data_IF_946165417809
#
_entry.id   IF_946165417809
#
_cell.length_a   1.000
_cell.length_b   1.000
_cell.length_c   1.000
_cell.angle_alpha   90.00
_cell.angle_beta   90.00
_cell.angle_gamma   90.00
#
_symmetry.space_group_name_H-M   'P 1'
#
loop_
_entity.id
_entity.type
_entity.pdbx_description
1 polymer ?
#
# COMPACT_ATOMS: atom_id res chain seq x y z
N UNK A 1 1.70 14.40 3.49
CA UNK A 1 2.69 15.46 4.39
C UNK A 1 3.15 14.35 5.78
N UNK A 2 4.76 14.23 4.94
CA UNK A 2 5.42 13.01 6.47
C UNK A 2 5.55 14.02 7.52
N UNK A 3 4.96 13.62 8.54
CA UNK A 3 4.78 13.77 10.19
C UNK A 3 3.94 14.97 10.08
N UNK A 4 3.38 15.21 9.48
CA UNK A 4 2.65 16.49 9.98
C UNK A 4 0.77 15.96 10.04
N UNK A 5 0.85 17.69 10.81
CA UNK A 5 -0.52 17.70 11.96
C UNK A 5 -2.14 17.57 10.88
N UNK A 6 -2.95 16.53 11.66
CA UNK A 6 -4.10 17.13 11.32
C UNK A 6 -4.25 18.32 10.23
N UNK A 7 -3.95 19.43 10.96
CA UNK A 7 -4.57 20.85 10.39
C UNK A 7 -4.00 21.00 8.88
N UNK A 8 -2.18 20.53 8.75
CA UNK A 8 -1.08 20.83 7.38
C UNK A 8 -1.98 19.42 6.61
N UNK A 9 -2.09 18.05 6.62
CA UNK A 9 -2.92 17.56 6.20
C UNK A 9 -4.34 17.50 5.48
N UNK A 10 -5.52 18.61 5.86
CA UNK A 10 -6.08 18.97 6.03
C UNK A 10 -6.33 20.45 4.72
N UNK A 11 -5.46 20.82 5.13
CA UNK A 11 -4.75 22.59 4.37
C UNK A 11 -3.69 21.64 3.27
N UNK A 12 -3.42 20.62 3.54
CA UNK A 12 -2.89 20.13 1.88
C UNK A 12 -3.68 19.41 1.09
N UNK A 13 -4.83 19.57 1.34
CA UNK A 13 -5.22 18.52 1.02
C UNK A 13 -6.28 18.97 -0.65
N UNK A 14 -6.52 19.04 -1.87
CA UNK A 14 -7.36 19.52 -3.16
C UNK A 14 -8.26 20.20 -2.82
N UNK A 15 -9.04 20.21 -1.69
CA UNK A 15 -10.38 21.14 -1.37
C UNK A 15 -9.74 22.33 -0.71
N UNK A 16 -8.61 22.40 -0.35
CA UNK A 16 -8.21 23.38 -0.12
C UNK A 16 -7.28 24.62 -0.48
N UNK A 17 -7.28 23.90 -1.72
CA UNK A 17 -6.17 24.11 -2.81
C UNK A 17 -7.16 25.66 -3.46
N UNK A 18 -6.56 26.52 -4.08
CA UNK A 18 -6.95 27.54 -4.65
C UNK A 18 -7.25 27.23 -6.03
N UNK A 19 -7.06 26.44 -5.95
CA UNK A 19 -7.47 25.43 -7.78
C UNK A 19 -8.94 24.67 -7.66
N UNK A 20 -9.08 24.64 -6.47
CA UNK A 20 -10.60 23.66 -5.72
C UNK A 20 -11.67 24.32 -6.70
N UNK A 21 -11.93 25.61 -6.36
CA UNK A 21 -13.20 26.21 -7.52
C UNK A 21 -13.07 26.27 -9.15
N UNK A 22 -11.32 25.95 -9.95
CA UNK A 22 -11.72 25.68 -11.10
C UNK A 22 -11.67 24.04 -11.01
N UNK A 23 -12.04 23.53 -10.52
CA UNK A 23 -12.10 22.02 -10.46
C UNK A 23 -13.32 21.70 -10.39
N UNK A 24 -14.28 21.10 -11.94
CA UNK A 24 -15.56 19.86 -12.00
C UNK A 24 -15.20 19.01 -11.13
N UNK A 25 -16.64 19.27 -10.74
CA UNK A 25 -16.78 17.96 -9.25
C UNK A 25 -18.09 17.06 -9.96
N UNK A 26 -17.81 15.59 -10.43
CA UNK A 26 -18.14 14.87 -10.71
C UNK A 26 -19.36 13.96 -10.05
N UNK A 27 -20.17 13.59 -9.80
CA UNK A 27 -21.23 12.40 -8.84
C UNK A 27 -21.50 11.33 -9.38
N UNK A 28 -21.03 10.40 -8.70
CA UNK A 28 -21.45 9.04 -9.43
C UNK A 28 -21.97 7.92 -8.34
N UNK A 29 -23.23 7.79 -8.90
CA UNK A 29 -24.16 7.02 -7.93
C UNK A 29 -23.95 5.61 -8.01
N UNK A 30 -23.65 4.52 -8.83
CA UNK A 30 -23.38 3.55 -9.07
C UNK A 30 -22.12 3.03 -8.95
N UNK A 31 -21.46 1.80 -7.79
CA UNK A 31 -20.88 1.22 -7.63
C UNK A 31 -20.64 0.26 -8.62
N UNK A 32 -19.83 0.45 -9.86
CA UNK A 32 -19.50 -0.97 -10.86
C UNK A 32 -18.37 -1.96 -10.12
N UNK A 33 -17.84 -1.86 -8.85
CA UNK A 33 -17.08 -2.96 -8.32
C UNK A 33 -17.92 -4.16 -7.40
N UNK A 34 -19.30 -3.95 -7.76
CA UNK A 34 -19.62 -4.56 -6.60
C UNK A 34 -20.96 -5.25 -7.23
N UNK A 35 -21.09 -6.69 -6.73
CA UNK A 35 -22.62 -7.22 -7.43
C UNK A 35 -23.93 -6.61 -6.64
N UNK A 36 -25.00 -7.10 -7.42
CA UNK A 36 -26.30 -6.64 -6.99
C UNK A 36 -26.27 -7.19 -5.03
N UNK A 37 -25.74 -8.10 -5.48
CA UNK A 37 -25.55 -9.20 -3.75
C UNK A 37 -25.14 -8.70 -2.54
N UNK A 38 -24.25 -7.90 -3.39
CA UNK A 38 -22.90 -7.31 -1.79
C UNK A 38 -23.28 -5.97 -1.23
N UNK A 39 -24.73 -5.33 -1.42
CA UNK A 39 -24.89 -3.93 -1.89
C UNK A 39 -24.62 -3.89 -0.08
N UNK A 40 -25.16 -4.35 0.96
CA UNK A 40 -25.09 -4.31 2.20
C UNK A 40 -23.54 -4.23 2.91
N UNK A 41 -22.34 -5.21 2.27
CA UNK A 41 -21.66 -4.99 2.27
C UNK A 41 -20.93 -4.00 2.16
N UNK A 42 -20.93 -2.93 0.67
CA UNK A 42 -21.26 -1.88 -0.16
C UNK A 42 -20.96 -0.64 1.13
N UNK A 43 -22.46 -0.65 1.22
CA UNK A 43 -22.99 0.61 2.31
C UNK A 43 -22.01 0.56 3.74
N UNK A 44 -22.21 -0.71 4.41
CA UNK A 44 -20.96 -0.98 5.18
C UNK A 44 -19.84 -0.03 4.92
N UNK A 45 -18.38 -0.72 3.88
CA UNK A 45 -17.74 0.06 3.28
C UNK A 45 -17.81 1.42 3.38
N UNK A 46 -18.63 1.90 2.85
CA UNK A 46 -18.60 3.31 2.52
C UNK A 46 -19.33 4.07 4.31
N UNK A 47 -20.17 3.60 5.12
CA UNK A 47 -19.95 4.08 6.34
C UNK A 47 -18.72 4.46 7.19
N UNK A 48 -17.82 3.55 6.86
CA UNK A 48 -16.67 3.72 7.31
C UNK A 48 -16.01 4.45 7.04
N UNK A 49 -15.64 5.08 5.65
CA UNK A 49 -15.18 6.10 4.97
C UNK A 49 -16.09 7.09 5.51
N UNK A 50 -16.75 7.23 5.48
CA UNK A 50 -17.46 8.83 6.21
C UNK A 50 -17.40 8.93 7.79
N UNK A 51 -16.64 7.72 8.27
CA UNK A 51 -16.65 7.76 9.75
C UNK A 51 -18.08 7.81 10.70
N UNK A 52 -19.00 7.14 10.09
CA UNK A 52 -20.30 6.98 10.67
C UNK A 52 -20.41 5.56 10.51
N UNK A 53 -19.76 4.55 11.15
CA UNK A 53 -20.28 2.95 11.53
C UNK A 53 -21.45 3.19 12.15
N UNK A 54 -22.17 1.70 12.48
CA UNK A 54 -23.48 1.74 13.15
C UNK A 54 -23.44 2.14 14.56
N UNK A 55 -24.57 3.18 15.01
CA UNK A 55 -24.52 3.29 16.31
C UNK A 55 -24.97 2.29 16.97
N UNK A 56 -24.10 1.31 17.79
CA UNK A 56 -24.62 0.35 19.10
C UNK A 56 -24.46 0.59 20.45
N UNK A 57 -25.03 0.93 21.32
CA UNK A 57 -24.75 0.99 22.78
C UNK A 57 -23.59 1.93 22.75
N UNK A 58 -23.94 2.97 23.53
CA UNK A 58 -23.73 4.02 24.92
C UNK A 58 -22.62 3.45 25.30
N UNK A 59 -21.31 3.39 25.77
CA UNK A 59 -20.57 3.64 26.61
C UNK A 59 -20.20 5.00 27.50
N UNK A 60 -20.17 5.04 28.31
CA UNK A 60 -19.57 6.57 29.12
C UNK A 60 -17.79 5.89 29.16
N UNK A 61 -17.30 7.16 28.23
CA UNK A 61 -15.90 7.08 29.18
C UNK A 61 -14.70 7.81 28.51
N UNK A 62 -13.95 9.28 28.85
CA UNK A 62 -13.23 9.73 28.40
C UNK A 62 -13.06 10.33 26.58
N UNK A 63 -13.40 11.58 26.96
CA UNK A 63 -13.13 11.93 25.18
C UNK A 63 -12.06 12.31 24.54
N UNK A 64 -10.95 12.33 24.66
CA UNK A 64 -9.83 12.81 24.18
C UNK A 64 -9.07 12.15 22.60
N UNK A 65 -9.35 10.34 23.20
CA UNK A 65 -8.99 9.51 22.16
C UNK A 65 -9.77 8.30 21.54
N UNK A 66 -11.16 8.63 22.18
CA UNK A 66 -12.39 7.88 20.98
C UNK A 66 -12.81 7.82 20.04
N UNK A 67 -12.60 9.40 19.57
CA UNK A 67 -13.52 9.81 18.54
C UNK A 67 -13.09 9.10 17.32
N UNK A 68 -11.60 8.04 17.09
CA UNK A 68 -11.43 7.34 15.87
C UNK A 68 -11.82 5.87 16.32
N UNK A 69 -12.41 6.01 16.96
CA UNK A 69 -12.68 4.03 17.33
C UNK A 69 -14.45 3.83 16.75
N UNK A 70 -13.97 3.03 16.04
CA UNK A 70 -15.09 2.40 14.94
C UNK A 70 -15.66 0.78 15.35
N UNK A 71 -17.06 0.28 15.58
CA UNK A 71 -16.97 -0.70 15.41
C UNK A 71 -17.25 -1.35 13.85
N UNK A 72 -16.58 -2.86 13.99
CA UNK A 72 -15.99 -3.58 13.05
C UNK A 72 -16.81 -4.86 12.96
N UNK A 73 -18.15 -5.40 11.83
CA UNK A 73 -18.42 -6.47 12.19
C UNK A 73 -17.61 -7.86 12.81
N UNK A 74 -18.00 -7.94 13.83
CA UNK A 74 -17.46 -9.16 14.63
C UNK A 74 -17.32 -10.33 13.64
N UNK A 75 -17.62 -10.64 12.69
CA UNK A 75 -18.10 -12.31 12.13
C UNK A 75 -16.94 -11.73 10.91
N UNK A 76 -15.87 -10.58 10.82
CA UNK A 76 -15.03 -10.43 9.73
C UNK A 76 -13.89 -10.49 10.36
N UNK A 77 -13.90 -10.64 11.73
CA UNK A 77 -12.41 -10.32 12.59
C UNK A 77 -12.04 -11.52 13.39
N UNK A 78 -10.85 -11.67 13.52
CA UNK A 78 -9.95 -12.67 14.21
C UNK A 78 -8.88 -11.52 15.80
N UNK A 79 -8.68 -12.29 16.14
CA UNK A 79 -8.11 -11.79 17.51
C UNK A 79 -6.59 -12.65 16.97
N UNK A 80 -5.75 -11.87 17.13
CA UNK A 80 -4.14 -11.88 16.95
C UNK A 80 -3.78 -12.95 17.49
N UNK A 81 -3.29 -14.49 17.03
CA UNK A 81 -2.49 -15.54 18.33
C UNK A 81 -1.60 -15.27 18.30
N UNK A 82 -1.19 -16.28 19.29
CA UNK A 82 0.07 -16.54 19.72
C UNK A 82 1.13 -16.43 18.80
N UNK A 83 1.08 -16.82 18.01
CA UNK A 83 1.77 -16.44 16.58
C UNK A 83 1.30 -16.05 15.50
N UNK A 84 1.81 -14.52 14.95
CA UNK A 84 0.95 -13.61 14.23
C UNK A 84 1.30 -14.15 12.74
N UNK A 85 2.38 -14.87 12.45
CA UNK A 85 2.60 -14.64 11.38
C UNK A 85 2.43 -16.22 10.79
N UNK A 86 2.57 -17.57 11.83
CA UNK A 86 1.47 -18.31 11.64
C UNK A 86 -0.12 -18.46 10.95
N UNK A 87 -0.34 -17.23 11.68
CA UNK A 87 -1.81 -17.40 11.44
C UNK A 87 -1.99 -16.46 10.03
N UNK A 88 -1.41 -15.70 9.95
CA UNK A 88 -1.14 -14.99 8.30
C UNK A 88 -1.08 -16.28 7.49
N UNK A 89 -0.15 -17.01 7.98
CA UNK A 89 -0.05 -17.61 6.76
C UNK A 89 -0.91 -18.86 6.48
N UNK A 90 -1.46 -19.70 7.71
CA UNK A 90 -2.57 -20.58 7.40
C UNK A 90 -3.61 -19.92 6.90
N UNK A 91 -4.35 -18.55 6.95
CA UNK A 91 -4.95 -17.57 6.16
C UNK A 91 -5.15 -17.48 5.00
N UNK A 92 -3.86 -17.48 4.65
CA UNK A 92 -3.27 -17.42 2.68
C UNK A 92 -2.41 -18.29 2.34
N UNK A 93 -2.85 -19.76 3.28
CA UNK A 93 -1.72 -20.90 2.65
C UNK A 93 -3.21 -21.24 1.54
N UNK A 94 -2.45 -21.57 0.25
CA UNK A 94 -2.86 -22.61 -0.98
C UNK A 94 -3.96 -21.56 -1.44
N UNK A 95 -3.92 -19.87 -1.23
CA UNK A 95 -4.65 -18.80 -1.71
C UNK A 95 -3.78 -18.02 -2.64
N UNK A 96 -3.57 -18.50 -3.98
CA UNK A 96 -2.80 -17.42 -4.84
C UNK A 96 -3.40 -16.12 -4.86
N UNK A 97 -4.74 -15.66 -4.67
CA UNK A 97 -5.34 -14.64 -4.95
C UNK A 97 -5.64 -14.24 -3.79
N UNK A 98 -5.33 -14.28 -2.95
CA UNK A 98 -4.92 -14.00 -1.76
C UNK A 98 -4.43 -12.40 -1.05
N UNK A 99 -4.52 -11.39 -0.81
CA UNK A 99 -3.38 -10.25 -0.54
C UNK A 99 -3.44 -10.17 1.22
N UNK A 100 -2.06 -10.15 1.38
CA UNK A 100 -2.29 -9.58 2.51
C UNK A 100 -1.88 -8.21 2.39
N UNK A 101 -2.54 -7.37 3.02
CA UNK A 101 -2.54 -6.01 3.82
C UNK A 101 -2.57 -5.42 5.47
N UNK A 102 -1.40 -4.16 5.16
CA UNK A 102 -1.02 -4.11 6.55
C UNK A 102 -0.72 -1.95 6.53
N UNK A 103 -0.78 -1.84 7.50
CA UNK A 103 -0.53 -0.14 7.72
C UNK A 103 1.03 0.10 7.05
N UNK A 104 1.86 -0.46 8.10
CA UNK A 104 3.05 -0.23 7.67
C UNK A 104 3.87 -1.15 7.03
N UNK A 105 5.30 -0.93 6.49
CA UNK A 105 6.26 -0.82 5.21
C UNK A 105 7.16 -2.16 6.30
N UNK A 106 7.31 -1.66 7.57
CA UNK A 106 7.68 -2.62 9.01
C UNK A 106 7.34 -3.78 8.62
N UNK A 107 6.12 -4.41 8.95
CA UNK A 107 4.78 -4.63 8.75
C UNK A 107 5.10 -5.93 7.55
N UNK A 108 5.15 -5.60 6.81
CA UNK A 108 5.17 -6.11 5.39
C UNK A 108 6.48 -6.72 4.92
N UNK A 109 7.53 -5.91 5.83
CA UNK A 109 8.92 -6.36 5.48
C UNK A 109 9.36 -7.78 5.92
N UNK A 110 8.64 -7.36 7.71
CA UNK A 110 8.47 -8.59 8.80
C UNK A 110 8.08 -10.17 7.81
N UNK A 111 6.61 -10.03 7.85
CA UNK A 111 5.76 -10.81 6.63
C UNK A 111 6.26 -11.25 5.67
N UNK A 112 7.03 -10.57 4.77
CA UNK A 112 7.33 -10.96 3.87
C UNK A 112 8.73 -12.04 3.70
N UNK A 113 9.28 -12.05 4.79
CA UNK A 113 10.20 -12.36 5.13
C UNK A 113 9.73 -13.87 5.95
N UNK A 114 9.17 -13.45 6.86
CA UNK A 114 8.71 -15.00 6.83
C UNK A 114 8.08 -15.91 6.07
N UNK A 115 7.23 -15.40 5.39
CA UNK A 115 6.57 -16.00 4.37
C UNK A 115 7.57 -16.89 3.01
N UNK A 116 8.37 -15.94 3.07
CA UNK A 116 9.81 -16.88 1.95
C UNK A 116 10.54 -17.91 3.13
N UNK A 117 10.85 -17.94 4.27
CA UNK A 117 11.15 -18.58 5.23
C UNK A 117 10.71 -20.22 5.28
N UNK A 118 9.26 -20.04 5.29
CA UNK A 118 8.54 -21.13 5.26
C UNK A 118 8.11 -21.58 4.11
N UNK A 119 8.09 -20.79 2.60
CA UNK A 119 7.80 -21.46 1.13
C UNK A 119 8.11 -22.40 0.74
N UNK A 120 8.19 -23.43 0.20
CA UNK A 120 8.59 -24.54 -0.07
C UNK A 120 9.68 -24.41 -1.25
N UNK A 121 10.53 -25.16 -1.50
CA UNK A 121 11.34 -24.79 -2.61
C UNK A 121 12.89 -24.32 -2.03
N UNK A 122 13.77 -24.44 -3.21
CA UNK A 122 15.05 -24.20 -2.71
C UNK A 122 15.43 -22.50 -2.94
N UNK A 123 15.62 -21.69 -1.81
CA UNK A 123 15.96 -20.52 -1.74
C UNK A 123 17.27 -20.18 -2.81
N UNK A 124 17.23 -19.07 -3.06
CA UNK A 124 18.34 -18.39 -3.80
C UNK A 124 18.35 -16.76 -3.64
N UNK A 125 19.89 -16.88 -2.87
CA UNK A 125 20.30 -15.18 -2.14
C UNK A 125 20.73 -14.99 -3.70
N UNK A 126 20.56 -12.96 -3.62
CA UNK A 126 21.31 -12.17 -4.69
C UNK A 126 21.42 -10.93 -3.43
N UNK A 127 22.82 -10.69 -3.09
CA UNK A 127 23.90 -9.72 -3.04
C UNK A 127 23.65 -8.49 -3.64
N UNK A 128 23.31 -7.35 -3.54
CA UNK A 128 23.12 -6.42 -4.87
C UNK A 128 25.32 -5.82 -4.52
N UNK A 129 25.46 -4.89 -5.49
CA UNK A 129 26.48 -4.26 -5.57
C UNK A 129 26.05 -2.83 -5.30
N UNK A 130 26.91 -2.35 -4.64
CA UNK A 130 26.73 -1.25 -3.75
C UNK A 130 27.27 0.17 -3.98
N UNK A 131 27.14 1.42 -4.62
CA UNK A 131 28.23 2.35 -4.79
C UNK A 131 27.49 3.92 -4.53
N UNK A 132 27.88 4.59 -4.68
CA UNK A 132 27.78 6.27 -4.54
C UNK A 132 28.10 7.07 -5.43
N UNK A 133 26.65 7.97 -6.24
CA UNK A 133 27.01 8.78 -6.78
C UNK A 133 27.82 9.72 -6.31
N UNK A 134 29.06 10.59 -6.89
CA UNK A 134 29.60 11.18 -6.67
C UNK A 134 29.44 12.44 -6.67
N UNK A 135 29.42 13.50 -5.32
CA UNK A 135 28.99 15.13 -5.58
C UNK A 135 30.23 15.57 -6.27
N UNK A 136 29.86 16.96 -6.86
CA UNK A 136 31.04 18.10 -7.28
C UNK A 136 31.96 18.06 -6.70
N UNK A 137 32.66 17.14 -5.96
CA UNK A 137 34.40 17.86 -5.84
C UNK A 137 35.43 16.77 -6.08
N UNK A 138 36.04 17.24 -7.09
CA UNK A 138 37.24 16.84 -7.81
C UNK A 138 38.20 16.16 -6.87
N UNK A 139 38.26 15.32 -6.14
CA UNK A 139 38.69 14.60 -5.34
C UNK A 139 38.60 12.84 -5.64
N UNK A 140 39.69 12.72 -5.85
CA UNK A 140 40.59 11.22 -7.02
C UNK A 140 40.19 10.10 -5.58
N UNK A 141 39.91 10.12 -4.12
CA UNK A 141 39.67 9.55 -3.37
C UNK A 141 37.99 9.50 -2.72
N UNK A 142 37.08 9.70 -3.46
CA UNK A 142 35.92 9.60 -2.96
C UNK A 142 35.60 7.77 -2.55
N UNK A 143 36.33 6.94 -3.33
CA UNK A 143 35.67 5.85 -3.08
C UNK A 143 36.54 5.06 -1.77
N UNK A 144 36.74 5.98 -1.06
CA UNK A 144 37.14 5.00 0.17
C UNK A 144 36.55 5.83 1.50
N UNK A 145 35.51 7.01 1.52
CA UNK A 145 35.08 7.77 2.24
C UNK A 145 33.96 6.73 3.14
N UNK A 146 33.42 6.03 2.41
CA UNK A 146 32.27 4.83 3.14
C UNK A 146 32.78 3.67 3.17
N UNK A 147 32.25 2.89 4.23
CA UNK A 147 32.90 0.99 4.23
C UNK A 147 31.52 1.01 3.08
N UNK A 148 31.68 0.06 2.72
CA UNK A 148 30.41 -1.05 1.75
C UNK A 148 29.76 -1.44 2.83
N UNK A 149 29.68 -2.36 3.88
CA UNK A 149 29.02 -2.37 4.77
C UNK A 149 28.20 -1.41 5.16
N UNK A 150 28.65 -0.54 5.24
CA UNK A 150 27.84 0.47 5.90
C UNK A 150 26.73 0.81 4.17
N UNK A 151 26.79 1.31 3.52
CA UNK A 151 26.28 1.27 2.15
C UNK A 151 25.23 -0.43 2.35
N UNK A 152 25.46 -1.69 2.40
CA UNK A 152 24.56 -2.58 2.26
C UNK A 152 23.61 -2.83 3.56
N UNK A 153 24.12 -1.92 4.10
CA UNK A 153 23.29 -1.57 5.35
C UNK A 153 22.05 -0.31 5.74
N UNK A 154 22.07 0.25 4.12
CA UNK A 154 21.18 1.21 3.96
C UNK A 154 20.11 0.58 2.98
N UNK A 155 18.86 1.39 3.66
CA UNK A 155 17.54 0.42 3.47
C UNK A 155 16.59 1.89 2.78
N UNK A 156 15.95 1.62 1.60
CA UNK A 156 14.62 2.82 1.61
C UNK A 156 14.00 1.98 0.13
N UNK A 157 12.70 2.78 0.56
CA UNK A 157 11.38 2.37 0.41
C UNK A 157 11.40 2.12 -1.11
N UNK A 158 12.09 3.16 -2.36
CA UNK A 158 12.62 2.84 -3.52
C UNK A 158 13.33 1.90 -4.16
N UNK A 159 14.33 1.66 -3.27
CA UNK A 159 15.34 0.69 -3.60
C UNK A 159 15.21 -0.65 -2.56
N UNK A 160 15.25 -1.88 -3.86
CA UNK A 160 15.81 -3.35 -3.54
C UNK A 160 16.54 -3.31 -2.36
N UNK A 161 16.15 -4.31 -1.41
CA UNK A 161 16.80 -4.88 -0.34
C UNK A 161 18.66 -4.85 -0.79
N UNK A 162 19.28 -5.03 -0.13
CA UNK A 162 21.05 -5.13 -0.45
C UNK A 162 21.10 -6.85 -0.39
N UNK A 163 20.33 -7.56 0.42
CA UNK A 163 20.31 -9.38 0.43
C UNK A 163 18.46 -9.20 -0.32
N UNK A 164 18.41 -10.40 -1.70
CA UNK A 164 17.03 -10.25 -1.76
C UNK A 164 17.13 -11.76 -1.96
N UNK A 165 16.78 -12.78 -1.05
CA UNK A 165 16.40 -14.25 -0.99
C UNK A 165 14.63 -14.46 -1.57
N UNK A 166 14.98 -15.39 -2.72
CA UNK A 166 13.74 -15.77 -3.27
C UNK A 166 13.70 -17.88 -3.48
N UNK A 167 12.56 -17.39 -3.93
CA UNK A 167 12.04 -19.05 -4.07
C UNK A 167 11.06 -19.10 -4.98
N UNK A 168 11.29 -20.37 -5.85
CA UNK A 168 10.39 -20.45 -7.29
C UNK A 168 9.15 -20.33 -6.57
N UNK A 169 7.88 -19.69 -7.20
CA UNK A 169 6.56 -19.69 -6.36
C UNK A 169 6.84 -18.45 -5.95
N UNK A 170 7.38 -17.81 -5.23
CA UNK A 170 7.34 -16.45 -4.72
C UNK A 170 6.36 -15.39 -5.11
N UNK A 171 5.72 -14.76 -5.26
CA UNK A 171 4.69 -13.19 -5.27
C UNK A 171 6.31 -12.19 -5.56
N UNK A 172 6.47 -11.42 -6.35
CA UNK A 172 7.13 -10.32 -6.11
C UNK A 172 6.47 -9.22 -7.10
N UNK A 173 6.74 -7.86 -6.45
CA UNK A 173 6.42 -6.89 -7.43
C UNK A 173 7.85 -5.88 -8.02
N UNK A 174 7.60 -5.34 -9.16
CA UNK A 174 8.28 -4.34 -9.70
C UNK A 174 8.76 -3.32 -8.98
N UNK A 175 9.91 -2.42 -9.20
CA UNK A 175 9.99 -1.50 -8.37
C UNK A 175 10.19 -0.29 -8.92
N UNK A 176 10.22 -0.66 -10.33
CA UNK A 176 10.43 0.77 -11.35
C UNK A 176 9.66 0.29 -12.79
N UNK A 177 9.46 1.68 -13.45
CA UNK A 177 8.92 1.43 -14.91
C UNK A 177 9.70 0.74 -15.98
N UNK A 178 9.73 -0.48 -16.16
CA UNK A 178 10.75 -0.91 -16.95
C UNK A 178 10.19 -0.79 -18.86
N UNK A 179 8.89 -1.31 -18.94
CA UNK A 179 8.73 -1.02 -20.15
C UNK A 179 6.75 -1.10 -19.99
N UNK A 180 6.08 0.10 -19.77
CA UNK A 180 4.82 0.01 -19.63
C UNK A 180 3.79 -0.28 -20.99
N UNK A 181 4.41 -0.28 -22.08
CA UNK A 181 3.35 -0.98 -23.05
C UNK A 181 3.83 -2.66 -23.02
N UNK A 182 4.66 -3.44 -22.51
CA UNK A 182 4.20 -4.87 -21.54
C UNK A 182 3.82 -5.01 -20.07
N UNK A 183 3.50 -3.64 -19.88
CA UNK A 183 2.38 -3.56 -18.70
C UNK A 183 3.88 -4.33 -17.35
N UNK A 184 5.28 -3.48 -17.67
CA UNK A 184 6.34 -4.01 -16.72
C UNK A 184 6.74 -2.46 -15.95
N UNK A 185 5.54 -1.72 -15.16
CA UNK A 185 5.39 -0.80 -14.60
C UNK A 185 5.79 -1.00 -12.90
N UNK A 186 5.94 -0.11 -12.48
CA UNK A 186 5.93 -0.31 -11.13
C UNK A 186 4.78 -0.56 -10.01
N UNK A 187 4.87 -1.22 -9.52
CA UNK A 187 3.76 -1.88 -9.00
C UNK A 187 3.24 -3.53 -9.47
N UNK A 188 3.62 -3.74 -10.63
CA UNK A 188 3.15 -4.89 -11.20
C UNK A 188 3.75 -6.17 -10.32
N UNK A 189 2.93 -7.07 -10.49
CA UNK A 189 2.97 -8.36 -9.61
C UNK A 189 3.49 -9.32 -10.45
N UNK A 190 4.65 -10.14 -10.46
CA UNK A 190 4.70 -11.59 -11.08
C UNK A 190 4.86 -12.46 -9.86
N UNK A 191 4.94 -13.55 -10.56
CA UNK A 191 5.28 -14.83 -9.54
C UNK A 191 6.65 -15.64 -10.36
N UNK A 192 7.68 -15.64 -9.45
CA UNK A 192 8.64 -16.31 -9.35
C UNK A 192 8.11 -17.60 -10.54
N UNK A 193 9.02 -18.01 -12.02
CA UNK A 193 9.27 -19.57 -12.16
C UNK A 193 10.43 -19.66 -12.37
N UNK A 194 11.28 -18.86 -12.65
CA UNK A 194 12.95 -19.30 -12.59
C UNK A 194 13.72 -18.46 -11.90
N UNK A 195 14.71 -19.06 -11.51
CA UNK A 195 16.07 -18.43 -10.54
C UNK A 195 16.93 -18.27 -11.25
N UNK A 196 17.30 -17.66 -12.13
CA UNK A 196 19.18 -17.83 -12.86
C UNK A 196 19.88 -17.03 -12.17
N UNK A 197 21.15 -16.86 -12.27
CA UNK A 197 22.66 -16.47 -11.87
C UNK A 197 22.00 -14.78 -12.27
N UNK A 198 22.23 -14.59 -13.65
CA UNK A 198 21.98 -13.49 -13.99
C UNK A 198 20.56 -12.11 -14.46
N UNK A 199 19.52 -13.46 -14.26
CA UNK A 199 18.47 -13.13 -14.95
C UNK A 199 16.93 -13.82 -13.95
N UNK A 200 16.19 -13.01 -13.84
CA UNK A 200 15.17 -13.74 -13.05
C UNK A 200 13.71 -13.50 -13.83
N UNK A 201 12.76 -14.84 -13.87
CA UNK A 201 12.04 -15.51 -14.75
C UNK A 201 10.59 -14.89 -13.84
N UNK A 202 9.77 -13.99 -14.18
CA UNK A 202 8.29 -13.84 -13.58
C UNK A 202 7.26 -14.03 -14.76
N UNK A 203 6.38 -14.47 -14.13
CA UNK A 203 4.70 -14.66 -14.82
C UNK A 203 3.94 -13.45 -13.82
N UNK A 204 3.71 -12.39 -14.95
CA UNK A 204 2.43 -11.78 -14.69
C UNK A 204 1.31 -12.22 -14.05
N UNK A 205 0.79 -11.45 -12.84
CA UNK A 205 -0.33 -11.69 -12.76
C UNK A 205 -1.50 -11.01 -11.92
N UNK A 206 -0.86 -9.72 -12.69
CA UNK A 206 -1.73 -8.40 -12.86
C UNK A 206 -1.90 -7.95 -13.85
N UNK A 207 -2.94 -7.10 -14.03
CA UNK A 207 -3.67 -5.94 -15.01
C UNK A 207 -3.83 -6.68 -16.51
N UNK A 208 -3.29 -6.27 -17.62
CA UNK A 208 -3.67 -6.46 -18.88
C UNK A 208 -3.20 -7.46 -19.62
N UNK A 209 -1.57 -7.96 -19.01
CA UNK A 209 -0.95 -8.61 -19.66
C UNK A 209 -0.80 -10.37 -18.55
N UNK A 210 -1.63 -10.31 -18.07
CA UNK A 210 -1.45 -11.93 -17.19
C UNK A 210 -1.51 -12.61 -18.07
N UNK A 211 -0.54 -13.76 -17.40
CA UNK A 211 0.19 -15.59 -18.17
C UNK A 211 1.37 -15.04 -18.68
N UNK A 212 1.79 -13.60 -18.84
CA UNK A 212 3.57 -13.15 -19.64
C UNK A 212 4.44 -13.32 -19.18
N UNK A 213 5.12 -14.49 -19.69
CA UNK A 213 6.61 -14.65 -18.67
C UNK A 213 7.32 -13.52 -19.12
N UNK A 214 8.13 -13.05 -18.37
CA UNK A 214 9.14 -11.95 -18.43
C UNK A 214 10.72 -12.06 -17.89
N UNK A 215 12.03 -11.92 -18.57
CA UNK A 215 13.12 -12.20 -17.95
C UNK A 215 13.76 -10.99 -17.44
N UNK A 216 14.04 -10.26 -16.06
CA UNK A 216 14.43 -9.34 -15.68
C UNK A 216 16.06 -9.51 -15.03
N UNK A 217 16.77 -8.37 -16.15
CA UNK A 217 18.01 -8.07 -15.07
C UNK A 217 18.30 -7.35 -14.31
N UNK A 218 19.47 -7.71 -13.78
CA UNK A 218 19.74 -6.71 -12.37
C UNK A 218 20.37 -5.38 -12.97
N UNK A 219 19.37 -3.96 -12.60
CA UNK A 219 19.73 -2.62 -13.00
C UNK A 219 20.50 -1.85 -11.88
N UNK A 220 20.94 -0.62 -12.24
CA UNK A 220 21.44 0.35 -11.21
C UNK A 220 20.10 1.14 -10.71
N UNK A 221 19.78 1.49 -9.52
CA UNK A 221 18.86 1.83 -8.68
C UNK A 221 19.74 2.99 -7.97
N UNK A 222 19.23 4.22 -8.41
CA UNK A 222 19.80 5.57 -7.63
C UNK A 222 18.44 6.09 -6.89
N UNK A 223 18.78 6.89 -5.64
CA UNK A 223 18.26 7.56 -5.09
C UNK A 223 18.65 8.45 -3.94
N UNK A 224 18.23 9.72 -4.16
CA UNK A 224 18.86 10.88 -3.38
C UNK A 224 18.33 11.02 -2.14
N UNK A 225 19.05 10.72 -1.00
CA UNK A 225 19.14 10.40 0.50
C UNK A 225 18.92 11.67 0.60
N UNK A 226 17.98 12.94 1.04
CA UNK A 226 18.00 14.07 1.42
C UNK A 226 19.06 14.03 2.85
N UNK A 227 19.12 12.97 3.83
CA UNK A 227 19.84 13.05 5.13
C UNK A 227 21.79 12.54 4.55
N UNK A 228 21.88 12.21 3.59
CA UNK A 228 23.35 11.70 3.21
C UNK A 228 23.92 12.59 2.45
N UNK A 229 24.93 12.90 2.61
CA UNK A 229 25.63 13.45 1.43
C UNK A 229 25.51 13.14 -0.20
N UNK A 230 25.69 11.98 -0.13
CA UNK A 230 25.71 10.95 -1.36
C UNK A 230 24.47 10.46 -2.24
N UNK A 231 24.39 10.14 -3.27
CA UNK A 231 23.63 9.49 -3.45
C UNK A 231 23.68 7.74 -3.53
N UNK A 232 22.86 6.83 -3.22
CA UNK A 232 22.74 5.35 -2.99
C UNK A 232 22.86 5.21 -4.57
N UNK A 233 23.84 4.29 -5.28
CA UNK A 233 24.00 3.65 -6.28
C UNK A 233 23.57 1.92 -6.15
N UNK A 234 22.62 1.22 -6.18
CA UNK A 234 22.41 0.05 -6.27
C UNK A 234 21.76 -0.78 -7.44
N UNK A 235 22.70 -1.71 -7.60
CA UNK A 235 22.84 -2.56 -8.58
C UNK A 235 22.47 -3.88 -8.31
N UNK A 236 20.71 -3.56 -8.65
CA UNK A 236 19.88 -5.38 -7.74
C UNK A 236 18.90 -5.56 -8.76
N UNK A 237 18.17 -6.52 -8.58
CA UNK A 237 16.86 -6.68 -9.64
C UNK A 237 16.20 -5.48 -9.08
N UNK A 238 14.84 -5.19 -10.10
CA UNK A 238 14.45 -4.09 -9.40
C UNK A 238 12.97 -4.31 -8.62
N UNK A 239 13.06 -5.51 -8.01
CA UNK A 239 12.03 -6.14 -7.49
C UNK A 239 11.99 -6.11 -6.08
N UNK A 240 11.08 -6.29 -5.10
CA UNK A 240 10.69 -6.50 -3.35
C UNK A 240 10.02 -8.01 -4.00
N UNK A 241 9.95 -8.78 -2.65
CA UNK A 241 9.26 -9.66 -2.36
C UNK A 241 7.47 -9.10 -1.98
N UNK A 242 6.66 -9.30 -2.21
CA UNK A 242 5.25 -9.09 -1.80
C UNK A 242 4.19 -10.04 -1.89
N UNK A 243 4.35 -11.01 -0.82
CA UNK A 243 3.58 -11.93 0.07
C UNK A 243 2.09 -10.99 0.57
N UNK A 244 2.85 -9.41 1.54
CA UNK A 244 2.45 -8.79 1.88
C UNK A 244 2.49 -7.23 1.03
N UNK A 245 1.68 -6.32 1.37
CA UNK A 245 1.76 -4.88 0.74
C UNK A 245 1.46 -4.00 1.77
N UNK A 246 1.87 -2.69 1.83
CA UNK A 246 0.79 -1.79 2.51
C UNK A 246 -0.46 -1.18 1.64
N UNK A 247 -1.50 -0.69 2.98
CA UNK A 247 -2.73 -0.44 2.30
C UNK A 247 -2.77 1.11 1.49
N UNK A 248 -1.64 1.53 1.44
CA UNK A 248 -1.56 2.45 0.54
C UNK A 248 -1.05 2.06 -1.14
N UNK A 249 -0.55 1.00 -0.94
CA UNK A 249 -0.17 0.39 -1.97
C UNK A 249 -0.57 -0.28 -3.04
N UNK A 250 -2.25 -1.00 -2.32
CA UNK A 250 -3.30 -1.83 -2.72
C UNK A 250 -4.34 -0.22 -3.01
N UNK A 251 -4.10 0.85 -2.99
CA UNK A 251 -4.80 1.31 -3.97
C UNK A 251 -5.15 1.95 -4.94
N UNK A 252 -6.43 1.36 -5.46
CA UNK A 252 -7.10 1.48 -7.41
C UNK A 252 -6.59 0.21 -7.67
N UNK A 253 -6.70 -1.24 -6.72
CA UNK A 253 -6.38 -2.36 -7.37
C UNK A 253 -7.75 -2.99 -6.86
N UNK A 254 -8.52 -3.97 -7.60
CA UNK A 254 -9.21 -5.10 -6.45
C UNK A 254 -8.81 -6.00 -6.71
N UNK A 255 -8.96 -6.64 -5.49
CA UNK A 255 -8.12 -7.72 -5.30
C UNK A 255 -9.56 -8.60 -4.68
N UNK A 256 -9.61 -10.47 -5.40
CA UNK A 256 -10.43 -11.29 -4.56
C UNK A 256 -10.68 -11.52 -3.09
N UNK A 257 -9.48 -11.82 -2.44
CA UNK A 257 -9.40 -11.92 -0.79
C UNK A 257 -8.12 -10.92 -0.49
N UNK A 258 -8.69 -10.85 1.08
CA UNK A 258 -7.71 -9.73 1.38
C UNK A 258 -7.56 -10.09 2.92
N UNK A 259 -6.25 -10.50 3.49
CA UNK A 259 -6.46 -10.46 5.03
C UNK A 259 -5.61 -8.88 5.74
N UNK A 260 -6.65 -8.22 6.04
CA UNK A 260 -6.17 -7.23 6.83
C UNK A 260 -5.59 -7.18 8.06
N UNK A 261 -4.19 -7.24 7.93
CA UNK A 261 -3.32 -7.51 8.92
C UNK A 261 -3.43 -6.25 9.64
N UNK A 262 -4.08 -6.07 11.06
CA UNK A 262 -3.68 -4.79 12.39
C UNK A 262 -2.94 -4.62 13.19
N UNK A 263 -1.91 -5.24 13.59
CA UNK A 263 -1.04 -5.61 14.44
C UNK A 263 -0.58 -4.11 15.18
N UNK A 264 -0.79 -3.08 14.67
CA UNK A 264 -0.98 -1.75 15.20
C UNK A 264 -2.58 -0.95 14.30
N UNK A 265 -2.91 0.02 15.11
CA UNK A 265 -3.95 0.72 14.42
C UNK A 265 -3.50 1.35 12.95
N UNK A 266 -4.42 1.78 11.79
CA UNK A 266 -4.01 2.82 11.20
C UNK A 266 -3.87 3.97 11.48
N UNK A 267 -3.06 4.63 10.65
CA UNK A 267 -2.49 6.37 11.18
C UNK A 267 -2.74 7.40 9.86
N UNK A 268 -3.99 7.25 9.35
CA UNK A 268 -3.67 8.29 8.03
C UNK A 268 -5.05 7.94 7.56
N UNK A 269 -5.58 9.01 7.34
CA UNK A 269 -6.80 9.82 6.78
C UNK A 269 -7.40 8.36 5.38
N UNK A 270 -9.10 7.92 5.68
CA UNK A 270 -9.28 6.88 4.64
C UNK A 270 -8.25 5.61 4.57
N UNK A 271 -7.47 5.33 5.68
CA UNK A 271 -6.53 4.36 5.61
C UNK A 271 -7.58 3.22 5.48
N UNK A 272 -7.93 2.97 6.59
CA UNK A 272 -9.16 1.54 6.90
C UNK A 272 -9.66 1.48 5.68
N UNK A 273 -10.90 2.85 5.12
CA UNK A 273 -11.46 2.68 3.91
C UNK A 273 -10.99 1.88 3.06
N UNK A 274 -9.66 2.72 2.69
CA UNK A 274 -8.39 1.89 1.38
C UNK A 274 -8.72 0.38 1.41
N UNK A 275 -8.29 -0.55 3.00
CA UNK A 275 -8.19 -1.18 2.80
C UNK A 275 -9.25 -2.33 2.46
N UNK A 276 -10.44 -1.91 3.43
CA UNK A 276 -11.57 -3.01 3.44
C UNK A 276 -12.39 -2.73 1.94
N UNK A 277 -11.78 -1.19 1.30
CA UNK A 277 -12.85 -1.42 -0.53
C UNK A 277 -11.61 -1.97 -1.37
N UNK A 278 -10.75 -3.18 -0.76
CA UNK A 278 -9.95 -3.86 -2.00
C UNK A 278 -10.68 -5.04 -1.99
N UNK A 279 -11.68 -5.44 -1.95
CA UNK A 279 -12.56 -6.57 -1.80
C UNK A 279 -13.60 -6.19 -2.42
N UNK A 280 -14.38 -7.12 -2.90
CA UNK A 280 -16.01 -7.06 -3.46
C UNK A 280 -16.96 -8.03 -2.93
N UNK A 281 -16.82 -8.65 -2.13
CA UNK A 281 -17.48 -9.27 -1.60
C UNK A 281 -17.19 -9.63 0.06
N UNK A 282 -18.00 -9.58 1.12
CA UNK A 282 -17.63 -9.89 2.70
C UNK A 282 -16.88 -10.78 2.83
N UNK A 283 -16.77 -12.08 2.41
CA UNK A 283 -16.28 -13.44 2.17
C UNK A 283 -15.00 -13.52 1.93
N UNK A 284 -14.98 -12.44 0.87
CA UNK A 284 -13.00 -12.15 0.66
C UNK A 284 -12.10 -11.55 1.56
N UNK A 285 -12.76 -10.70 2.58
CA UNK A 285 -12.39 -9.90 3.97
C UNK A 285 -12.15 -10.87 4.65
N UNK A 286 -10.78 -10.70 5.78
CA UNK A 286 -10.60 -10.77 6.73
C UNK A 286 -9.98 -9.80 7.51
N UNK A 287 -10.06 -9.82 8.64
CA UNK A 287 -9.44 -8.40 9.49
C UNK A 287 -8.59 -9.93 10.55
N UNK A 288 -7.26 -9.53 11.07
CA UNK A 288 -6.57 -9.97 12.13
C UNK A 288 -6.07 -8.24 12.96
N UNK A 289 -6.60 -8.61 14.22
CA UNK A 289 -6.33 -7.55 14.96
C UNK A 289 -5.95 -7.45 16.35
N UNK A 290 -4.80 -6.81 16.98
CA UNK A 290 -4.38 -6.99 17.83
C UNK A 290 -5.23 -7.01 19.47
N UNK A 291 -4.69 -8.16 20.08
CA UNK A 291 -5.81 -8.81 21.45
C UNK A 291 -5.85 -7.60 22.79
N UNK A 292 -5.19 -6.27 22.82
CA UNK A 292 -5.50 -4.94 23.10
C UNK A 292 -6.00 -4.01 22.95
N UNK A 293 -6.98 -4.14 21.46
CA UNK A 293 -8.14 -3.42 21.43
C UNK A 293 -9.13 -4.61 21.43
N UNK A 294 -10.53 -3.64 21.69
CA UNK A 294 -11.73 -4.49 22.03
C UNK A 294 -12.11 -4.89 20.92
N UNK A 295 -12.42 -6.07 20.85
CA UNK A 295 -12.61 -7.12 19.95
C UNK A 295 -13.54 -7.03 18.99
N UNK A 296 -13.48 -6.12 17.85
CA UNK A 296 -14.16 -5.66 16.59
C UNK A 296 -14.21 -4.09 16.56
N UNK A 297 -13.09 -3.71 17.76
CA UNK A 297 -13.17 -1.67 17.67
C UNK A 297 -11.79 -1.70 16.94
N UNK A 298 -11.70 -0.82 15.79
CA UNK A 298 -10.76 -1.21 14.88
C UNK A 298 -10.51 1.20 14.58
N UNK A 299 -9.68 1.66 14.89
CA UNK A 299 -8.78 2.92 14.68
C UNK A 299 -9.74 3.08 13.31
N UNK A 300 -10.16 4.37 12.81
CA UNK A 300 -10.97 4.39 12.06
C UNK A 300 -10.60 6.18 11.49
N UNK A 301 -9.32 6.63 10.90
CA UNK A 301 -9.35 8.18 10.75
C UNK A 301 -10.08 8.76 9.51
N UNK A 302 -10.81 10.07 9.55
CA UNK A 302 -11.68 10.48 8.57
C UNK A 302 -11.71 11.80 9.62
N UNK A 303 -10.84 12.56 8.55
CA UNK A 303 -11.07 14.43 8.32
C UNK A 303 -12.14 14.45 8.07
N UNK A 304 -13.26 15.05 8.27
CA UNK A 304 -14.56 15.70 7.43
C UNK A 304 -14.19 16.92 7.42
N UNK A 305 -13.37 17.65 7.73
CA UNK A 305 -13.15 18.88 6.78
C UNK A 305 -12.56 18.66 5.35
N UNK A 306 -12.15 17.71 5.33
CA UNK A 306 -11.42 17.62 3.14
C UNK A 306 -13.01 17.37 2.96
N UNK A 307 -13.98 16.99 3.02
CA UNK A 307 -15.28 16.97 2.07
C UNK A 307 -16.34 18.56 2.04
N UNK A 308 -15.89 19.37 3.23
CA UNK A 308 -16.15 20.86 2.89
C UNK A 308 -16.02 20.93 1.60
N UNK A 309 -17.38 21.88 1.08
CA UNK A 309 -17.85 22.16 -0.28
C UNK A 309 -18.12 21.41 -1.71
N UNK A 310 -18.02 19.73 -0.98
CA UNK A 310 -18.76 19.32 -2.03
C UNK A 310 -20.47 19.28 -1.59
N UNK A 311 -20.94 18.72 -2.68
CA UNK A 311 -22.57 19.20 -2.52
C UNK A 311 -22.72 17.89 -1.18
N UNK A 312 -23.66 18.46 -0.72
CA UNK A 312 -24.33 17.57 0.58
C UNK A 312 -24.64 16.08 -0.03
N UNK A 313 -24.70 15.25 0.68
CA UNK A 313 -25.27 13.71 1.03
C UNK A 313 -26.53 13.86 1.29
N UNK A 314 -27.27 12.99 -0.10
CA UNK A 314 -28.72 12.92 0.40
C UNK A 314 -28.62 11.63 1.31
N UNK A 315 -29.33 11.60 2.20
CA UNK A 315 -29.04 10.20 3.34
C UNK A 315 -29.63 9.40 3.01
N UNK A 316 -30.22 8.99 1.53
CA UNK A 316 -30.60 7.34 0.86
C UNK A 316 -29.72 7.23 -0.09
N UNK A 317 -28.43 7.75 -0.50
CA UNK A 317 -27.75 7.52 -2.35
C UNK A 317 -26.35 7.18 -1.36
N UNK A 318 -25.77 6.09 -1.53
CA UNK A 318 -24.57 5.67 -1.97
C UNK A 318 -23.41 6.54 -3.26
N UNK A 319 -23.15 8.01 -2.67
CA UNK A 319 -22.68 8.86 -3.65
C UNK A 319 -20.61 8.82 -3.73
N UNK A 320 -20.10 8.68 -4.77
CA UNK A 320 -18.98 8.36 -4.98
C UNK A 320 -18.49 9.98 -5.59
N UNK A 321 -17.14 10.78 -5.41
CA UNK A 321 -16.71 11.53 -5.86
C UNK A 321 -15.59 11.31 -6.32
N UNK A 322 -15.62 11.55 -8.24
CA UNK A 322 -14.38 12.00 -8.16
C UNK A 322 -14.49 13.53 -8.88
N UNK A 323 -12.86 14.08 -8.78
CA UNK A 323 -12.50 15.42 -9.30
C UNK A 323 -11.76 15.37 -10.57
N UNK A 324 -11.98 16.04 -11.06
CA UNK A 324 -11.02 16.83 -12.63
C UNK A 324 -10.57 17.74 -12.43
N UNK A 325 -9.79 17.96 -12.12
CA UNK A 325 -9.47 19.46 -12.17
C UNK A 325 -8.65 19.54 -13.98
N UNK A 326 -8.77 21.24 -14.41
CA UNK A 326 -8.30 21.69 -15.83
C UNK A 326 -7.18 22.09 -15.16
N UNK A 327 -6.03 21.75 -15.01
CA UNK A 327 -4.46 22.35 -14.84
C UNK A 327 -4.64 23.21 -15.89
N UNK A 328 -4.11 24.72 -15.84
CA UNK A 328 -3.56 25.51 -16.85
C UNK A 328 -2.39 24.98 -17.45
N UNK A 329 -1.92 25.00 -18.22
CA UNK A 329 -1.26 24.58 -19.27
C UNK A 329 0.56 24.79 -18.69
N UNK A 330 0.69 25.51 -18.04
CA UNK A 330 1.86 26.25 -17.50
C UNK A 330 2.57 25.48 -16.53
N UNK A 331 1.87 25.12 -15.18
CA UNK A 331 1.93 24.52 -14.00
C UNK A 331 3.69 23.26 -13.38
N UNK A 332 4.47 23.11 -13.50
CA UNK A 332 4.94 22.25 -12.91
C UNK A 332 4.85 20.92 -12.53
N UNK A 333 4.33 20.03 -12.85
CA UNK A 333 3.62 18.89 -12.10
C UNK A 333 4.84 17.98 -11.48
N UNK A 334 4.72 18.56 -10.38
CA UNK A 334 5.52 18.35 -9.33
C UNK A 334 5.34 17.24 -7.99
N UNK A 335 4.64 17.77 -7.38
CA UNK A 335 3.75 17.35 -5.99
C UNK A 335 2.17 16.68 -6.12
N UNK A 336 1.96 16.67 -7.48
CA UNK A 336 0.59 15.46 -7.46
C UNK A 336 1.11 14.37 -7.27
N UNK A 337 1.30 13.28 -6.38
CA UNK A 337 1.21 11.77 -6.49
C UNK A 337 -0.16 11.87 -6.10
N UNK A 338 -0.77 10.61 -7.14
CA UNK A 338 -2.43 10.89 -7.90
C UNK A 338 -3.16 11.86 -7.94
N UNK A 339 -3.75 12.35 -8.98
CA UNK A 339 -4.64 13.18 -9.53
C UNK A 339 -6.11 12.65 -9.57
N UNK A 340 -6.45 11.06 -8.87
CA UNK A 340 -7.11 10.48 -8.65
C UNK A 340 -7.56 10.12 -6.73
N UNK A 341 -7.66 11.27 -6.06
CA UNK A 341 -8.26 11.30 -4.65
C UNK A 341 -9.92 10.38 -5.12
N UNK A 342 -10.06 9.13 -5.08
CA UNK A 342 -11.04 8.48 -4.42
C UNK A 342 -11.82 9.23 -2.82
N UNK A 343 -12.09 10.22 -3.23
CA UNK A 343 -13.12 10.58 -1.69
C UNK A 343 -14.24 9.87 -1.75
N UNK A 344 -13.99 8.86 -0.75
CA UNK A 344 -15.04 8.14 -0.62
C UNK A 344 -15.04 8.13 1.11
#
# INVERSE_FOLDING_TARGET
>A
IPQGTRAEIVYASISHSYLWESCHKFTFQKNMRLSEDEKEFSNYVLRVGDGNPLPTEVNEFDEDEEDQLISIDRTLVEELSSDPHKQILEATYGRTDQAILTPRNETVDEINEYMISEADGVSKEYLSSDSFGIIDTDSANNETLYPVEYLNSLSFPGLPAHKLTLKVGAPFMLLRNLNQKKGLCNGTRLIVTYLGERVIRGEIVTGSHIGHKVDLPRIILSESVTKHPFTLERRQFPIRLCYAMTINKSQGQSLKGVVLYLPQPVFTHGQLYVGLSRVTTKSGLKIIQRKDQKIGRVKNIVYKEIYNGLPGFPESSTTFYTIRCKLPVSLPVRNFSNPIMNLC
#
